data_IF_246687924620
#
_entry.id   IF_246687924620
#
_cell.length_a   1.000
_cell.length_b   1.000
_cell.length_c   1.000
_cell.angle_alpha   90.00
_cell.angle_beta   90.00
_cell.angle_gamma   90.00
#
_symmetry.space_group_name_H-M   'P 1'
#
loop_
_entity.id
_entity.type
_entity.pdbx_description
1 polymer ?
#
# COMPACT_ATOMS: atom_id res chain seq x y z
N UNK A 1 10.41 -1.39 -7.15
CA UNK A 1 9.24 -0.48 -7.15
C UNK A 1 8.42 -0.61 -5.88
N UNK A 2 7.78 0.47 -5.47
CA UNK A 2 6.96 0.48 -4.26
C UNK A 2 5.97 -0.68 -4.25
N UNK A 3 5.22 -0.80 -3.16
CA UNK A 3 4.24 -1.85 -3.02
C UNK A 3 3.05 -1.61 -3.96
N UNK A 4 2.78 -2.58 -4.82
CA UNK A 4 1.68 -2.47 -5.77
C UNK A 4 0.34 -2.77 -5.12
N UNK A 5 -0.71 -2.78 -5.95
CA UNK A 5 -2.07 -3.05 -5.47
C UNK A 5 -2.17 -4.42 -4.81
N UNK A 6 -2.78 -4.45 -3.63
CA UNK A 6 -2.97 -5.69 -2.90
C UNK A 6 -1.67 -6.22 -2.29
N UNK A 7 -0.64 -5.39 -2.24
CA UNK A 7 0.64 -5.81 -1.68
C UNK A 7 0.69 -5.53 -0.18
N UNK A 8 1.76 -5.99 0.47
CA UNK A 8 1.94 -5.80 1.90
C UNK A 8 2.24 -4.34 2.23
N UNK A 9 2.09 -3.99 3.51
CA UNK A 9 2.37 -2.64 3.97
C UNK A 9 2.44 -2.59 5.49
N UNK A 10 3.63 -2.33 6.02
CA UNK A 10 3.84 -2.26 7.46
C UNK A 10 3.17 -1.03 8.05
N UNK A 11 3.48 -0.75 9.31
CA UNK A 11 2.92 0.40 10.00
C UNK A 11 3.03 1.67 9.16
N UNK A 12 4.04 1.71 8.30
CA UNK A 12 4.26 2.87 7.45
C UNK A 12 5.25 2.57 6.33
N UNK A 13 5.02 1.48 5.59
CA UNK A 13 5.89 1.11 4.50
C UNK A 13 5.78 2.11 3.35
N UNK A 14 6.37 1.77 2.20
CA UNK A 14 6.34 2.66 1.04
C UNK A 14 5.52 2.07 -0.10
N UNK A 15 4.23 2.41 -0.13
CA UNK A 15 3.34 1.92 -1.18
C UNK A 15 3.29 2.92 -2.33
N UNK A 16 2.69 2.51 -3.44
CA UNK A 16 2.56 3.38 -4.61
C UNK A 16 1.32 4.25 -4.50
N UNK A 17 1.24 5.24 -5.37
CA UNK A 17 0.12 6.17 -5.39
C UNK A 17 -1.21 5.44 -5.59
N UNK A 18 -2.27 6.00 -5.02
CA UNK A 18 -3.58 5.39 -5.15
C UNK A 18 -3.80 4.21 -4.23
N UNK A 19 -2.86 3.99 -3.31
CA UNK A 19 -2.96 2.89 -2.37
C UNK A 19 -2.82 3.39 -0.92
N UNK A 20 -3.34 2.60 0.01
CA UNK A 20 -3.27 2.94 1.42
C UNK A 20 -2.38 1.95 2.16
N UNK A 21 -1.44 2.47 2.95
CA UNK A 21 -0.53 1.61 3.69
C UNK A 21 -1.09 1.22 5.04
N UNK A 22 -2.31 0.68 5.04
CA UNK A 22 -2.95 0.22 6.26
C UNK A 22 -2.90 -1.30 6.31
N UNK A 23 -1.76 -1.84 6.72
CA UNK A 23 -1.55 -3.28 6.78
C UNK A 23 -1.24 -3.80 5.38
N UNK A 24 -2.17 -3.57 4.46
CA UNK A 24 -2.01 -3.98 3.07
C UNK A 24 -2.38 -2.83 2.14
N UNK A 25 -1.66 -2.72 1.03
CA UNK A 25 -1.92 -1.66 0.06
C UNK A 25 -3.35 -1.74 -0.47
N UNK A 26 -4.26 -1.09 0.23
CA UNK A 26 -5.66 -1.08 -0.17
C UNK A 26 -5.90 -0.09 -1.31
N UNK A 27 -6.36 -0.61 -2.45
CA UNK A 27 -6.62 0.22 -3.61
C UNK A 27 -8.06 0.74 -3.59
N UNK A 28 -8.28 1.82 -2.86
CA UNK A 28 -9.61 2.42 -2.77
C UNK A 28 -9.53 3.87 -2.30
N UNK A 29 -10.49 4.68 -2.73
CA UNK A 29 -10.54 6.09 -2.37
C UNK A 29 -11.02 6.27 -0.93
#
# INVERSE_FOLDING_TARGET
>A
YCQKWMWTCDSARKCCEGLVCRLWCKKIIX
#
